data_IF_604332736831
#
_entry.id   IF_604332736831
#
_cell.length_a   1.000
_cell.length_b   1.000
_cell.length_c   1.000
_cell.angle_alpha   90.00
_cell.angle_beta   90.00
_cell.angle_gamma   90.00
#
_symmetry.space_group_name_H-M   'P 1'
#
loop_
_entity.id
_entity.type
_entity.pdbx_description
1 polymer ?
#
# COMPACT_ATOMS: atom_id res chain seq x y z
N UNK A 1 -27.10 -15.95 1.90
CA UNK A 1 -26.44 -15.74 1.48
C UNK A 1 -24.78 -14.91 3.11
N UNK A 2 -25.19 -14.43 4.20
CA UNK A 2 -23.90 -13.68 4.84
C UNK A 2 -23.24 -14.58 5.87
N UNK A 3 -24.29 -15.93 5.81
CA UNK A 3 -23.28 -17.19 6.81
C UNK A 3 -21.88 -17.92 5.67
N UNK A 4 -22.32 -18.22 4.67
CA UNK A 4 -21.61 -18.65 3.63
C UNK A 4 -20.80 -17.65 3.25
N UNK A 5 -20.81 -16.38 3.34
CA UNK A 5 -19.57 -15.79 2.70
C UNK A 5 -18.49 -15.52 3.98
N UNK A 6 -18.88 -15.42 5.23
CA UNK A 6 -18.27 -15.02 6.16
C UNK A 6 -17.05 -16.57 6.63
N UNK A 7 -17.94 -17.87 6.13
CA UNK A 7 -17.31 -19.57 6.29
C UNK A 7 -16.14 -19.31 4.99
N UNK A 8 -16.22 -18.50 3.60
CA UNK A 8 -15.63 -18.23 2.26
C UNK A 8 -14.16 -17.57 2.50
N UNK A 9 -14.45 -16.09 3.51
CA UNK A 9 -13.77 -15.36 4.07
C UNK A 9 -12.51 -15.78 4.95
N UNK A 10 -12.78 -16.57 6.08
CA UNK A 10 -12.62 -17.06 6.90
C UNK A 10 -11.62 -18.44 6.21
N UNK A 11 -11.59 -19.15 5.38
CA UNK A 11 -11.03 -19.88 4.37
C UNK A 11 -9.66 -19.50 3.71
N UNK A 12 -10.35 -18.40 2.84
CA UNK A 12 -9.22 -17.37 2.07
C UNK A 12 -8.18 -16.57 3.34
N UNK A 13 -8.76 -16.24 4.40
CA UNK A 13 -7.43 -15.74 5.73
C UNK A 13 -6.88 -16.81 5.76
N UNK A 14 -7.00 -18.29 5.82
CA UNK A 14 -6.60 -19.68 6.21
C UNK A 14 -5.57 -19.59 5.65
N UNK A 15 -5.85 -19.41 4.10
CA UNK A 15 -5.17 -19.86 2.93
C UNK A 15 -3.47 -18.60 2.97
N UNK A 16 -4.04 -17.59 3.26
CA UNK A 16 -3.25 -16.49 3.25
C UNK A 16 -2.61 -16.35 4.42
N UNK A 17 -2.95 -16.81 5.23
CA UNK A 17 -1.48 -17.37 6.62
C UNK A 17 -0.72 -18.14 6.20
N UNK A 18 -0.95 -19.45 5.16
CA UNK A 18 -0.42 -20.73 5.13
C UNK A 18 1.52 -20.22 4.14
N UNK A 19 2.38 -20.46 4.84
CA UNK A 19 3.80 -20.31 3.50
C UNK A 19 3.49 -20.69 2.18
N UNK A 20 3.11 -21.97 1.95
CA UNK A 20 2.72 -22.23 0.46
C UNK A 20 1.98 -21.15 -0.42
N UNK A 21 1.51 -20.13 0.13
CA UNK A 21 0.70 -19.54 -0.85
C UNK A 21 0.99 -18.13 -0.80
N UNK A 22 2.00 -17.59 -0.28
CA UNK A 22 3.34 -16.61 -0.09
C UNK A 22 3.01 -15.73 -1.79
N UNK A 23 2.96 -16.49 -2.24
CA UNK A 23 3.46 -16.15 -3.91
C UNK A 23 2.22 -15.86 -4.18
N UNK A 24 0.53 -16.27 -3.95
CA UNK A 24 -1.06 -15.80 -4.16
C UNK A 24 -1.17 -14.76 -3.24
N UNK A 25 -0.95 -14.12 -2.51
CA UNK A 25 -1.53 -13.37 -1.43
C UNK A 25 -2.30 -12.14 -1.95
N UNK A 26 -1.79 -11.68 -3.56
CA UNK A 26 -2.51 -10.51 -4.49
C UNK A 26 -3.78 -11.04 -4.90
N UNK A 27 -4.10 -12.21 -5.01
CA UNK A 27 -4.75 -13.02 -5.45
C UNK A 27 -5.58 -13.45 -4.58
N UNK A 28 -5.25 -14.18 -3.47
CA UNK A 28 -6.35 -14.56 -2.52
C UNK A 28 -7.25 -13.18 -1.94
N UNK A 29 -6.29 -12.24 -1.53
CA UNK A 29 -6.58 -10.96 -1.18
C UNK A 29 -7.68 -10.32 -2.02
N UNK A 30 -7.36 -10.46 -3.36
CA UNK A 30 -8.55 -9.89 -3.97
C UNK A 30 -9.56 -10.59 -3.88
N UNK A 31 -9.10 -11.86 -4.10
CA UNK A 31 -11.04 -12.70 -3.67
C UNK A 31 -11.41 -12.28 -2.36
N UNK A 32 -11.09 -11.95 -1.96
CA UNK A 32 -11.82 -11.31 0.14
C UNK A 32 -12.10 -10.55 -0.21
N UNK A 33 -11.61 -9.02 -1.45
CA UNK A 33 -11.98 -7.90 -1.97
C UNK A 33 -13.77 -7.76 -2.32
N UNK A 34 -13.40 -9.10 -3.15
CA UNK A 34 -14.80 -8.96 -4.38
C UNK A 34 -15.55 -9.69 -3.21
N UNK A 35 -15.36 -10.59 -2.59
CA UNK A 35 -16.57 -11.17 -1.66
C UNK A 35 -17.32 -10.08 -0.48
N UNK A 36 -16.38 -9.08 0.13
CA UNK A 36 -16.99 -8.17 0.46
C UNK A 36 -17.97 -6.77 -0.38
N UNK A 37 -17.26 -6.64 -1.68
CA UNK A 37 -18.38 -5.82 -2.82
C UNK A 37 -18.97 -6.55 -3.04
N UNK A 38 -19.64 -7.91 -3.12
CA UNK A 38 -20.57 -8.62 -3.54
C UNK A 38 -21.81 -8.45 -2.09
N UNK A 39 -20.84 -8.08 -0.91
CA UNK A 39 -21.80 -7.70 0.11
C UNK A 39 -22.21 -6.21 0.43
N UNK A 40 -21.40 -5.28 -0.72
CA UNK A 40 -21.80 -4.03 -0.86
C UNK A 40 -20.87 -3.30 0.78
N UNK A 41 -20.04 -4.25 1.15
CA UNK A 41 -19.39 -3.14 2.08
C UNK A 41 -17.49 -2.88 1.79
N UNK A 42 -17.81 -2.00 1.05
CA UNK A 42 -16.90 -1.44 0.12
C UNK A 42 -15.64 -1.45 1.12
N UNK A 43 -15.51 -0.66 2.56
CA UNK A 43 -14.57 -0.23 3.67
C UNK A 43 -13.81 -1.48 3.25
N UNK A 44 -14.30 -2.82 4.05
CA UNK A 44 -13.79 -4.08 4.06
C UNK A 44 -13.32 -4.68 2.95
N UNK A 45 -14.03 -4.36 1.48
CA UNK A 45 -13.11 -4.39 0.34
C UNK A 45 -11.73 -3.97 0.58
N UNK A 46 -11.58 -2.37 0.10
CA UNK A 46 -10.69 -1.31 -0.13
C UNK A 46 -9.24 -2.02 1.05
N UNK A 47 -9.94 -2.21 1.95
CA UNK A 47 -8.95 -3.14 3.07
C UNK A 47 -8.55 -4.78 2.49
N UNK A 48 -8.59 -5.50 2.43
CA UNK A 48 -8.53 -6.33 1.63
C UNK A 48 -7.69 -6.07 0.32
N UNK A 49 -7.87 -5.06 -0.42
CA UNK A 49 -7.57 -5.12 -1.62
C UNK A 49 -5.91 -4.19 -1.26
N UNK A 50 -6.15 -3.11 -0.84
CA UNK A 50 -4.94 -2.42 -0.08
C UNK A 50 -3.90 -3.25 0.75
N UNK A 51 -4.42 -4.74 1.57
CA UNK A 51 -3.58 -5.55 1.92
C UNK A 51 -2.84 -7.04 1.09
N UNK A 52 -3.49 -6.71 0.05
CA UNK A 52 -2.93 -7.89 -1.12
C UNK A 52 -1.95 -6.98 -2.20
N UNK A 53 -2.77 -5.91 -2.29
CA UNK A 53 -1.27 -4.63 -2.62
C UNK A 53 0.07 -4.84 -2.16
N UNK A 54 0.04 -4.68 -0.44
CA UNK A 54 1.37 -4.90 0.04
C UNK A 54 1.88 -6.15 0.33
N UNK A 55 1.28 -6.87 0.61
CA UNK A 55 1.80 -8.90 0.72
C UNK A 55 1.88 -9.09 -0.80
N UNK A 56 1.62 -8.49 -1.62
CA UNK A 56 2.53 -9.24 -2.57
C UNK A 56 3.73 -9.29 -3.63
N UNK A 57 4.01 -10.76 -3.49
CA UNK A 57 5.47 -10.70 -4.32
C UNK A 57 6.22 -10.89 -5.00
N UNK A 58 4.84 -11.12 -6.11
CA UNK A 58 5.23 -11.03 -7.19
C UNK A 58 4.34 -9.75 -7.90
N UNK A 59 5.28 -9.04 -8.68
CA UNK A 59 4.43 -7.64 -9.33
C UNK A 59 3.97 -8.52 -10.88
N UNK A 60 3.15 -9.14 -11.09
CA UNK A 60 2.35 -9.79 -12.09
C UNK A 60 1.15 -9.36 -12.44
N UNK A 61 0.56 -9.97 -13.66
CA UNK A 61 -0.58 -9.14 -14.13
C UNK A 61 -1.85 -9.02 -13.03
N UNK A 62 -1.83 -9.93 -12.36
CA UNK A 62 -2.79 -9.90 -10.91
C UNK A 62 -2.80 -9.20 -10.11
N UNK A 63 -1.65 -8.45 -9.61
CA UNK A 63 -1.27 -7.16 -8.78
C UNK A 63 -1.81 -6.17 -9.64
N UNK A 64 -1.86 -6.11 -11.03
CA UNK A 64 -1.98 -4.88 -11.98
C UNK A 64 -3.39 -4.69 -12.24
N UNK A 65 -4.40 -5.87 -12.15
CA UNK A 65 -5.82 -6.14 -11.59
C UNK A 65 -6.69 -5.86 -10.29
N UNK A 66 -5.72 -5.96 -9.40
CA UNK A 66 -6.08 -5.79 -8.12
C UNK A 66 -5.94 -3.93 -7.90
N UNK A 67 -5.09 -3.71 -8.39
CA UNK A 67 -4.69 -2.53 -8.46
C UNK A 67 -5.75 -1.25 -8.96
N UNK A 68 -6.19 -1.58 -10.49
CA UNK A 68 -7.08 -1.55 -11.49
C UNK A 68 -8.71 -1.36 -10.48
N UNK A 69 -8.95 -2.40 -9.95
CA UNK A 69 -10.08 -2.45 -9.40
C UNK A 69 -10.18 -1.19 -8.28
N UNK A 70 -9.57 -1.55 -7.59
CA UNK A 70 -9.17 -0.54 -6.03
C UNK A 70 -8.61 0.81 -6.38
N UNK A 71 -8.11 1.06 -8.03
CA UNK A 71 -7.99 2.38 -8.06
C UNK A 71 -9.72 3.19 -8.86
N UNK A 72 -10.42 1.60 -9.37
CA UNK A 72 -11.85 2.59 -9.86
C UNK A 72 -12.72 2.64 -8.58
N UNK A 73 -12.63 1.81 -7.41
CA UNK A 73 -13.18 2.44 -6.37
C UNK A 73 -12.74 3.23 -5.67
N UNK A 74 -11.47 4.04 -5.43
CA UNK A 74 -10.84 5.17 -4.87
C UNK A 74 -11.55 6.41 -6.24
N UNK A 75 -11.78 5.74 -7.64
CA UNK A 75 -11.94 7.30 -8.65
C UNK A 75 -13.74 7.19 -8.05
N UNK A 76 -14.50 5.91 -8.15
CA UNK A 76 -15.83 6.29 -7.77
C UNK A 76 -16.28 7.41 -6.22
N UNK A 77 -15.33 7.42 -5.39
CA UNK A 77 -15.26 7.79 -4.01
C UNK A 77 -14.88 9.62 -4.45
N UNK A 78 -14.55 9.47 -5.33
CA UNK A 78 -13.67 10.88 -5.29
C UNK A 78 -11.99 11.25 -4.82
N UNK A 79 -11.66 10.24 -4.26
CA UNK A 79 -10.09 10.01 -3.77
C UNK A 79 -9.31 10.13 -5.10
N UNK A 80 -9.22 10.46 -5.12
CA UNK A 80 -8.41 10.66 -6.82
C UNK A 80 -6.85 10.62 -6.64
N UNK A 81 -6.17 11.27 -5.45
CA UNK A 81 -5.35 10.80 -4.99
C UNK A 81 -4.78 9.24 -4.69
N UNK A 82 -5.41 8.38 -4.71
CA UNK A 82 -5.49 7.18 -4.02
C UNK A 82 -5.70 6.41 -5.41
N UNK A 83 -6.66 6.98 -6.75
CA UNK A 83 -7.02 6.70 -7.95
C UNK A 83 -5.93 6.72 -8.36
N UNK A 84 -5.06 7.57 -8.16
CA UNK A 84 -3.90 8.15 -9.15
C UNK A 84 -2.48 7.30 -9.04
N UNK A 85 -2.71 6.70 -8.17
CA UNK A 85 -1.60 6.20 -7.25
C UNK A 85 -1.51 4.25 -7.89
N UNK A 86 -3.38 4.12 -7.54
CA UNK A 86 -3.34 2.57 -7.81
C UNK A 86 -3.58 2.47 -9.61
N UNK A 87 -3.42 3.54 -10.34
CA UNK A 87 -3.52 3.23 -11.73
C UNK A 87 -1.85 3.64 -12.17
N UNK A 88 -1.64 4.39 -11.77
CA UNK A 88 -0.19 4.66 -11.92
C UNK A 88 0.92 3.26 -11.78
N UNK A 89 0.57 2.87 -10.44
CA UNK A 89 1.19 1.50 -10.11
C UNK A 89 0.26 0.56 -11.48
N UNK A 90 -1.02 0.51 -11.59
CA UNK A 90 -1.44 -0.76 -12.34
C UNK A 90 -0.86 -0.50 -13.84
N UNK A 91 -0.76 0.39 -14.55
CA UNK A 91 -0.03 0.16 -15.78
C UNK A 91 0.87 0.05 -16.42
N UNK A 92 1.96 -0.24 -15.14
CA UNK A 92 3.63 -0.91 -15.09
C UNK A 92 3.43 -2.34 -15.16
N UNK A 93 2.31 -3.18 -15.07
CA UNK A 93 1.96 -4.47 -14.40
C UNK A 93 1.13 -5.26 -15.15
N UNK A 94 0.00 -4.04 -16.30
CA UNK A 94 -0.96 -4.59 -17.11
C UNK A 94 -0.51 -5.01 -18.86
N UNK A 95 -1.04 -5.73 -18.94
CA UNK A 95 -0.60 -6.55 -20.51
C UNK A 95 -1.24 -4.86 -21.30
N UNK A 96 -0.03 -4.63 -22.43
CA UNK A 96 -0.08 -3.29 -23.03
C UNK A 96 -0.89 -3.75 -24.61
N UNK A 97 -0.92 -5.00 -24.63
CA UNK A 97 -2.42 -5.35 -25.56
C UNK A 97 -3.54 -5.23 -25.22
N UNK A 98 -4.05 -5.26 -23.86
CA UNK A 98 -5.23 -5.02 -23.28
C UNK A 98 -6.03 -4.00 -23.95
N UNK A 99 -7.01 -4.33 -24.37
CA UNK A 99 -8.69 -3.30 -25.37
C UNK A 99 -8.66 -1.74 -24.07
N UNK A 100 -8.34 -1.80 -23.32
CA UNK A 100 -8.33 -0.68 -22.71
C UNK A 100 -6.98 0.05 -22.15
N UNK A 101 -6.21 -0.46 -22.68
CA UNK A 101 -4.76 0.11 -22.03
C UNK A 101 -4.59 1.75 -22.37
N UNK A 102 -4.71 2.18 -23.70
CA UNK A 102 -4.37 3.41 -23.99
C UNK A 102 -5.49 4.62 -23.17
N UNK A 103 -6.73 3.94 -22.70
CA UNK A 103 -7.18 4.87 -21.64
C UNK A 103 -7.17 5.10 -20.85
N UNK A 104 -6.50 3.71 -19.96
CA UNK A 104 -6.13 3.26 -18.36
C UNK A 104 -4.62 4.65 -18.12
N UNK A 105 -3.85 4.07 -19.39
CA UNK A 105 -2.87 5.36 -19.57
C UNK A 105 -3.10 6.66 -19.37
N UNK A 106 -4.18 7.35 -20.29
CA UNK A 106 -3.97 8.46 -20.44
C UNK A 106 -5.01 9.29 -19.04
N UNK A 107 -5.99 7.92 -18.61
CA UNK A 107 -6.66 8.83 -17.01
C UNK A 107 -5.38 8.64 -15.99
N UNK A 108 -4.25 7.40 -16.05
CA UNK A 108 -3.08 7.89 -15.13
C UNK A 108 -2.79 9.31 -15.29
N UNK A 109 -2.39 9.96 -16.51
CA UNK A 109 -1.75 10.81 -16.72
C UNK A 109 -2.87 11.98 -16.19
N UNK A 110 -4.05 11.71 -16.81
CA UNK A 110 -4.67 13.39 -15.88
C UNK A 110 -4.77 13.38 -14.46
N UNK A 111 -4.69 12.29 -14.24
CA UNK A 111 -4.66 12.35 -12.74
C UNK A 111 -3.58 12.25 -11.81
N UNK A 112 -2.27 12.50 -12.51
CA UNK A 112 -1.16 12.73 -12.39
C UNK A 112 -1.14 14.59 -12.10
N UNK A 113 -1.53 15.02 -13.16
CA UNK A 113 -1.59 16.42 -13.25
C UNK A 113 -2.87 16.85 -12.60
N UNK A 114 -3.76 16.46 -11.71
CA UNK A 114 -4.50 17.26 -11.59
C UNK A 114 -4.65 16.76 -9.94
N UNK A 115 -4.40 15.73 -9.59
CA UNK A 115 -3.95 15.50 -7.90
C UNK A 115 -3.21 16.71 -6.84
N UNK A 116 -2.20 17.18 -7.67
CA UNK A 116 -1.78 18.01 -6.64
C UNK A 116 -2.37 19.63 -6.48
N UNK A 117 -3.62 19.57 -7.54
CA UNK A 117 -4.62 20.52 -7.29
C UNK A 117 -5.59 19.84 -6.17
N UNK A 118 -6.57 18.70 -6.46
CA UNK A 118 -7.36 18.44 -5.70
C UNK A 118 -6.69 18.14 -3.94
N UNK A 119 -5.36 17.55 -4.00
CA UNK A 119 -5.19 17.43 -2.59
C UNK A 119 -4.60 19.62 -2.07
N UNK A 120 -4.24 20.44 -2.70
CA UNK A 120 -4.16 21.77 -2.30
C UNK A 120 -5.52 22.23 -2.12
N UNK A 121 -6.81 21.67 -2.52
CA UNK A 121 -7.80 22.24 -2.38
C UNK A 121 -8.58 21.65 -1.09
N UNK A 122 -8.37 20.27 -1.08
CA UNK A 122 -8.67 19.38 0.14
C UNK A 122 -7.68 19.41 1.64
N UNK A 123 -6.46 20.34 1.71
CA UNK A 123 -5.39 20.40 2.42
C UNK A 123 -6.36 22.29 3.06
N UNK A 124 -6.38 23.23 1.84
CA UNK A 124 -7.19 23.99 2.07
C UNK A 124 -8.56 24.16 3.11
N UNK A 125 -9.22 23.12 2.60
CA UNK A 125 -10.61 23.23 2.96
C UNK A 125 -10.21 22.46 4.89
N UNK A 126 -9.59 21.62 4.88
CA UNK A 126 -9.29 21.00 5.95
C UNK A 126 -8.88 22.08 7.16
N UNK A 127 -8.03 23.05 6.36
CA UNK A 127 -7.31 24.14 7.11
C UNK A 127 -8.08 24.96 7.59
N UNK A 128 -9.18 25.82 6.61
CA UNK A 128 -10.17 26.46 7.02
C UNK A 128 -11.07 26.00 7.72
N UNK A 129 -11.47 24.27 8.16
CA UNK A 129 -12.26 23.92 9.13
C UNK A 129 -12.03 23.65 10.45
N UNK A 130 -10.82 23.41 10.41
CA UNK A 130 -9.87 23.58 11.85
C UNK A 130 -9.72 24.67 12.25
N UNK A 131 -9.46 25.86 11.57
CA UNK A 131 -9.59 27.37 11.63
C UNK A 131 -10.95 27.48 12.12
N UNK A 132 -11.95 27.06 11.99
CA UNK A 132 -13.55 27.18 12.51
C UNK A 132 -13.84 26.61 13.32
N UNK A 133 -12.71 25.73 13.98
CA UNK A 133 -13.21 24.80 15.48
C UNK A 133 -13.03 25.53 16.63
N UNK A 134 -13.74 25.50 17.74
CA UNK A 134 -13.23 25.99 19.16
C UNK A 134 -11.52 25.54 19.37
N UNK A 135 -10.74 26.13 20.11
CA UNK A 135 -9.66 25.66 20.64
C UNK A 135 -9.68 24.45 21.22
N UNK A 136 -10.46 23.85 22.22
CA UNK A 136 -10.68 22.41 22.30
C UNK A 136 -10.84 21.33 21.38
N UNK A 137 -11.94 21.75 20.39
CA UNK A 137 -11.77 20.35 19.49
C UNK A 137 -11.00 20.66 18.36
N UNK A 138 -10.43 21.65 17.82
CA UNK A 138 -9.39 21.77 17.04
C UNK A 138 -7.82 21.09 17.57
N UNK A 139 -7.45 20.98 18.91
CA UNK A 139 -6.76 20.56 19.34
C UNK A 139 -6.74 19.21 19.69
N UNK A 140 -8.10 18.62 19.73
CA UNK A 140 -8.44 17.04 20.16
C UNK A 140 -8.50 16.40 18.51
N UNK A 141 -8.78 17.20 17.62
CA UNK A 141 -8.80 17.06 15.81
C UNK A 141 -7.27 16.50 15.53
N UNK A 142 -6.59 17.59 16.08
CA UNK A 142 -4.82 17.48 15.65
C UNK A 142 -4.29 16.24 16.26
N UNK A 143 -4.69 16.35 17.77
CA UNK A 143 -3.84 14.98 18.28
C UNK A 143 -4.29 13.93 17.73
N UNK A 144 -5.90 13.17 17.23
CA UNK A 144 -5.99 12.19 16.76
C UNK A 144 -5.30 12.17 15.12
N UNK A 145 -5.13 13.28 14.33
CA UNK A 145 -4.16 13.52 13.33
C UNK A 145 -3.01 12.79 13.19
N UNK A 146 -2.05 13.45 14.28
CA UNK A 146 -0.86 12.63 15.49
C UNK A 146 -0.74 11.72 15.79
N UNK A 147 -1.79 10.99 16.42
CA UNK A 147 -1.63 9.63 16.70
C UNK A 147 -2.13 9.15 15.23
N UNK A 148 -2.54 8.77 14.33
CA UNK A 148 -3.04 8.45 13.53
C UNK A 148 -2.00 8.19 12.34
N UNK A 149 -0.94 9.72 12.05
CA UNK A 149 0.05 9.35 11.35
C UNK A 149 1.15 8.26 12.40
N UNK A 150 1.17 8.92 13.68
CA UNK A 150 2.47 7.78 13.94
C UNK A 150 2.13 6.27 13.91
N UNK A 151 0.79 6.03 14.06
CA UNK A 151 0.25 4.45 13.94
C UNK A 151 1.20 4.43 12.62
N UNK A 152 0.46 4.92 11.34
CA UNK A 152 0.73 4.57 10.03
C UNK A 152 2.33 4.88 9.79
N UNK A 153 2.96 5.55 10.48
CA UNK A 153 4.53 5.46 10.88
C UNK A 153 5.32 3.62 11.17
N UNK A 154 4.65 3.32 12.74
CA UNK A 154 4.97 2.42 13.00
C UNK A 154 4.72 1.37 12.02
N UNK A 155 3.37 0.89 11.54
CA UNK A 155 3.27 0.28 10.78
C UNK A 155 3.72 -0.20 9.00
N UNK A 156 4.60 0.99 8.63
CA UNK A 156 5.26 1.07 7.81
C UNK A 156 6.63 0.40 7.87
N UNK A 157 6.74 1.22 9.18
CA UNK A 157 8.50 0.48 9.81
C UNK A 157 8.53 -0.98 9.92
N UNK A 158 7.69 -1.35 10.74
CA UNK A 158 7.17 -3.11 10.79
C UNK A 158 7.17 -3.81 9.65
N UNK A 159 6.21 -3.65 8.36
CA UNK A 159 6.30 -4.18 7.24
C UNK A 159 7.39 -3.87 6.60
N UNK A 160 8.09 -2.38 6.51
CA UNK A 160 10.02 -3.15 5.82
C UNK A 160 10.87 -3.66 6.61
N UNK A 161 10.61 -3.70 8.12
CA UNK A 161 11.83 -4.59 8.79
C UNK A 161 11.42 -6.13 8.71
N UNK A 162 9.82 -6.36 8.29
CA UNK A 162 9.53 -7.69 7.77
C UNK A 162 9.89 -8.02 6.47
N UNK A 163 9.95 -6.96 5.46
CA UNK A 163 10.82 -7.53 4.24
C UNK A 163 11.65 -7.43 4.20
N UNK A 164 12.51 -6.85 5.08
CA UNK A 164 13.79 -6.86 5.25
C UNK A 164 14.58 -8.28 5.29
N UNK A 165 13.79 -8.75 6.24
CA UNK A 165 14.02 -9.55 7.78
C UNK A 165 14.05 -10.99 6.29
N UNK A 166 12.96 -11.18 5.48
CA UNK A 166 12.44 -12.17 4.31
C UNK A 166 13.49 -11.99 3.62
N UNK A 167 14.13 -10.66 3.10
CA UNK A 167 15.03 -10.62 2.16
C UNK A 167 16.42 -11.02 2.51
N UNK A 168 16.94 -11.04 3.64
CA UNK A 168 17.99 -11.45 4.49
C UNK A 168 17.93 -13.23 4.53
N UNK A 169 16.61 -13.84 5.22
CA UNK A 169 16.65 -15.37 4.46
C UNK A 169 16.78 -15.89 3.84
N UNK A 170 16.25 -15.05 2.44
CA UNK A 170 16.39 -15.66 1.18
C UNK A 170 17.81 -15.62 0.23
N UNK A 171 18.61 -14.67 1.28
CA UNK A 171 20.32 -14.84 0.91
C UNK A 171 20.89 -15.19 1.67
N UNK A 172 20.53 -16.29 3.07
CA UNK A 172 21.34 -17.18 3.54
C UNK A 172 20.98 -18.36 3.14
N UNK A 173 19.55 -18.26 3.01
CA UNK A 173 19.21 -20.26 2.51
C UNK A 173 20.01 -20.56 1.28
N UNK A 174 20.97 -19.57 0.59
CA UNK A 174 21.39 -20.07 -0.79
C UNK A 174 22.73 -20.30 -1.00
N UNK A 175 23.95 -20.58 0.12
CA UNK A 175 24.99 -20.78 0.60
C UNK A 175 24.94 -22.21 1.93
N UNK A 176 24.21 -23.01 1.36
CA UNK A 176 24.85 -24.20 2.21
C UNK A 176 26.05 -25.21 1.13
N UNK A 177 26.84 -24.77 1.63
CA UNK A 177 28.17 -26.15 1.99
C UNK A 177 29.28 -25.67 1.04
N UNK A 178 30.49 -24.75 1.23
CA UNK A 178 31.88 -24.65 1.03
C UNK A 178 32.62 -24.12 2.38
N UNK A 179 33.13 -25.00 3.31
CA UNK A 179 34.81 -24.99 3.24
C UNK A 179 35.33 -23.28 3.87
N UNK A 180 35.20 -23.33 5.63
CA UNK A 180 36.51 -23.65 6.33
C UNK A 180 38.08 -22.07 5.91
N UNK A 181 38.17 -21.30 6.92
CA UNK A 181 39.19 -20.60 6.96
C UNK A 181 39.06 -19.36 6.97
N UNK A 182 39.18 -18.43 8.43
CA UNK A 182 39.73 -17.24 8.71
C UNK A 182 39.53 -15.94 7.66
N UNK A 183 39.50 -14.78 8.85
CA UNK A 183 40.17 -13.85 8.89
C UNK A 183 39.20 -12.93 9.91
N UNK A 184 39.13 -12.98 11.10
CA UNK A 184 39.40 -11.71 11.68
C UNK A 184 40.07 -10.62 11.36
N UNK A 185 39.12 -9.68 11.12
CA UNK A 185 39.59 -8.26 11.23
C UNK A 185 38.33 -7.10 11.00
N UNK A 186 38.06 -6.80 11.56
CA UNK A 186 38.09 -4.85 11.55
C UNK A 186 37.11 -4.19 10.68
N UNK A 187 35.61 -4.15 10.46
CA UNK A 187 35.65 -2.58 10.63
C UNK A 187 34.17 -2.47 11.13
N UNK A 188 34.74 -0.88 12.16
CA UNK A 188 33.65 -0.50 13.25
C UNK A 188 32.88 0.55 12.04
N UNK A 189 32.06 1.38 12.11
CA UNK A 189 32.06 2.43 12.24
C UNK A 189 31.39 3.15 10.72
N UNK A 190 30.24 3.26 10.02
CA UNK A 190 29.65 4.54 9.63
C UNK A 190 28.40 4.92 10.14
N UNK A 191 28.12 5.60 11.18
CA UNK A 191 26.83 6.12 11.99
C UNK A 191 26.72 7.50 10.96
N UNK A 192 26.40 7.70 10.10
CA UNK A 192 25.79 8.95 8.96
C UNK A 192 24.92 8.89 9.05
N UNK A 193 23.93 9.61 10.59
CA UNK A 193 22.40 9.96 10.46
C UNK A 193 21.97 11.04 9.26
N UNK A 194 22.04 10.55 8.56
CA UNK A 194 21.29 11.35 7.60
C UNK A 194 20.15 12.30 8.18
N UNK A 195 19.83 13.60 8.73
CA UNK A 195 18.51 14.17 9.06
C UNK A 195 17.70 14.44 8.17
N UNK A 196 16.40 13.85 8.21
CA UNK A 196 15.56 13.67 6.85
C UNK A 196 14.57 15.13 7.17
N UNK A 197 15.26 15.69 7.39
CA UNK A 197 14.73 17.64 7.33
C UNK A 197 15.50 18.87 6.47
N UNK A 198 15.41 18.06 5.15
CA UNK A 198 16.38 19.11 4.71
C UNK A 198 16.25 19.00 3.11
N UNK A 199 14.73 19.87 2.95
CA UNK A 199 14.70 20.48 1.67
C UNK A 199 15.18 21.46 0.63
N UNK A 200 16.37 21.59 -0.27
CA UNK A 200 16.87 22.23 -0.48
C UNK A 200 16.24 22.96 -1.76
N UNK A 201 15.08 22.80 -2.00
CA UNK A 201 14.13 23.54 -2.92
C UNK A 201 13.11 24.37 -2.05
N UNK A 202 13.29 24.74 -1.27
CA UNK A 202 12.40 26.06 -0.97
C UNK A 202 13.09 26.96 -0.60
N UNK A 203 13.53 27.69 -2.17
CA UNK A 203 13.63 29.71 -2.25
C UNK A 203 12.82 29.84 -3.00
#
# INVERSE_FOLDING_TARGET
AGTQSKKMIRRLKRMAASDNNKDYLDQVYYAIGNIYMLQKDTANAIAAYEKGNTKSTRNGIEKGVLLLTLGDIYWDKEDYSNAGRCYGEAIGLLDKERDDYEQLSERSKVLDELVPYTDAVHLQDSLQALAKMPEKERNEAIDRVIEALKKKEKEERDAQAELDAQQQMAQQGGMGNMNNTNNMANNATDKSGKWYFYNPTAV
#
